data_IF_327131968045
#
_entry.id   IF_327131968045
#
_cell.length_a   1.000
_cell.length_b   1.000
_cell.length_c   1.000
_cell.angle_alpha   90.00
_cell.angle_beta   90.00
_cell.angle_gamma   90.00
#
_symmetry.space_group_name_H-M   'P 1'
#
loop_
_entity.id
_entity.type
_entity.pdbx_description
1 polymer ?
#
# COMPACT_ATOMS: atom_id res chain seq x y z
N UNK A 1 -29.57 51.75 -7.05
CA UNK A 1 -28.26 51.02 -7.05
C UNK A 1 -28.23 50.14 -5.68
N UNK A 2 -28.78 49.46 -6.05
CA UNK A 2 -28.62 48.07 -4.58
C UNK A 2 -28.47 46.47 -4.85
N UNK A 3 -28.46 46.22 -6.49
CA UNK A 3 -29.08 45.01 -6.94
C UNK A 3 -27.64 44.09 -7.22
N UNK A 4 -26.21 45.23 -7.11
CA UNK A 4 -25.05 45.10 -8.00
C UNK A 4 -24.25 43.97 -6.74
N UNK A 5 -24.72 44.54 -5.45
CA UNK A 5 -24.21 44.00 -4.06
C UNK A 5 -24.05 42.64 -3.76
N UNK A 6 -25.30 41.75 -4.24
CA UNK A 6 -25.33 40.43 -3.75
C UNK A 6 -24.35 39.57 -4.49
N UNK A 7 -24.29 39.69 -5.79
CA UNK A 7 -23.36 39.07 -6.54
C UNK A 7 -22.11 39.02 -6.23
N UNK A 8 -21.29 39.90 -5.68
CA UNK A 8 -19.98 39.92 -4.91
C UNK A 8 -19.52 39.08 -4.13
N UNK A 9 -20.58 39.10 -3.41
CA UNK A 9 -20.61 38.10 -2.03
C UNK A 9 -20.74 36.41 -2.19
N UNK A 10 -21.55 35.81 -3.37
CA UNK A 10 -21.18 34.42 -3.54
C UNK A 10 -20.08 34.44 -4.65
N UNK A 11 -19.28 35.08 -5.03
CA UNK A 11 -18.29 34.84 -6.08
C UNK A 11 -16.95 34.71 -4.89
N UNK A 12 -17.23 35.54 -3.87
CA UNK A 12 -16.21 35.21 -2.53
C UNK A 12 -16.58 34.17 -1.69
N UNK A 13 -17.65 33.15 -1.53
CA UNK A 13 -17.95 32.33 -0.90
C UNK A 13 -17.51 31.02 -2.04
N UNK A 14 -17.03 31.20 -3.29
CA UNK A 14 -17.30 29.91 -3.64
C UNK A 14 -15.34 29.94 -3.82
N UNK A 15 -14.59 31.24 -3.98
CA UNK A 15 -13.09 30.67 -4.15
C UNK A 15 -12.27 29.96 -2.81
N UNK A 16 -13.05 29.89 -1.74
CA UNK A 16 -12.12 29.69 0.30
C UNK A 16 -12.46 28.35 0.17
N UNK A 17 -13.82 27.30 -0.78
CA UNK A 17 -13.71 26.18 -0.35
C UNK A 17 -12.92 24.87 -2.06
N UNK A 18 -12.40 25.96 -2.78
CA UNK A 18 -11.36 25.44 -3.49
C UNK A 18 -9.68 25.52 -2.86
N UNK A 19 -9.85 25.51 -1.73
CA UNK A 19 -8.83 25.45 -0.68
C UNK A 19 -8.68 23.71 -0.66
N UNK A 20 -7.24 23.47 -1.55
CA UNK A 20 -6.44 22.24 -0.91
C UNK A 20 -7.12 21.15 -1.20
N UNK A 21 -7.31 20.33 -2.32
CA UNK A 21 -6.92 19.19 -3.11
C UNK A 21 -5.80 18.95 -2.68
N UNK A 22 -5.31 18.95 -1.93
CA UNK A 22 -3.66 18.77 -1.84
C UNK A 22 -3.30 17.21 -2.39
N UNK A 23 -3.35 17.43 -3.76
CA UNK A 23 -3.02 15.96 -4.70
C UNK A 23 -2.00 15.30 -3.99
N UNK A 24 -2.02 15.02 -3.17
CA UNK A 24 -1.05 13.78 -2.64
C UNK A 24 -1.64 12.63 -3.02
N UNK A 25 -1.48 12.22 -4.25
CA UNK A 25 -2.03 10.82 -4.75
C UNK A 25 -0.64 10.18 -5.17
N UNK A 26 -0.54 9.94 -3.75
CA UNK A 26 0.76 9.08 -2.54
C UNK A 26 0.11 8.23 -1.39
N UNK A 27 -1.43 7.90 -1.54
CA UNK A 27 -1.71 7.12 -0.58
C UNK A 27 -1.60 5.75 -1.18
N UNK A 28 -1.21 4.95 0.13
CA UNK A 28 -1.30 3.87 -0.63
C UNK A 28 -2.45 2.90 -0.26
N UNK A 29 -2.90 2.56 -1.40
CA UNK A 29 -4.21 1.68 -2.03
C UNK A 29 -4.15 0.49 -0.86
N UNK A 30 -3.22 -0.35 -1.47
CA UNK A 30 -3.12 -2.44 -0.65
C UNK A 30 -1.60 -2.27 -0.50
N UNK A 31 -1.69 -3.41 0.00
CA UNK A 31 -0.49 -3.59 0.15
C UNK A 31 -0.59 -5.57 -0.20
N UNK A 32 0.20 -5.94 -0.70
CA UNK A 32 0.35 -7.49 -0.59
C UNK A 32 1.79 -7.74 0.00
N UNK A 33 1.61 -9.06 0.90
CA UNK A 33 2.72 -9.49 1.59
C UNK A 33 2.80 -10.71 1.13
N UNK A 34 4.15 -11.23 0.67
CA UNK A 34 4.04 -12.63 0.15
C UNK A 34 5.04 -13.06 0.83
N UNK A 35 4.52 -14.43 1.56
CA UNK A 35 5.90 -15.04 2.61
C UNK A 35 5.19 -16.67 2.16
N UNK A 36 6.47 -17.02 2.87
CA UNK A 36 6.44 -18.66 3.16
C UNK A 36 6.41 -19.52 4.46
N UNK A 37 5.54 -20.21 5.20
CA UNK A 37 5.77 -21.28 6.51
C UNK A 37 7.08 -21.83 6.39
N UNK A 38 7.53 -21.88 5.47
CA UNK A 38 9.14 -22.81 5.32
C UNK A 38 10.27 -21.99 5.28
N UNK A 39 10.46 -20.32 5.36
CA UNK A 39 11.47 -19.98 5.23
C UNK A 39 11.38 -19.14 6.84
N UNK A 40 12.64 -19.04 7.18
CA UNK A 40 12.67 -18.32 8.45
C UNK A 40 12.85 -17.11 8.61
N UNK A 41 13.01 -16.45 7.74
CA UNK A 41 13.18 -14.45 7.54
C UNK A 41 11.51 -14.47 7.28
N UNK A 42 10.85 -15.10 6.69
CA UNK A 42 9.61 -14.84 6.51
C UNK A 42 8.73 -15.39 7.98
N UNK A 43 8.83 -16.32 8.76
CA UNK A 43 8.40 -16.28 9.93
C UNK A 43 9.02 -15.04 11.20
N UNK A 44 10.16 -14.66 11.05
CA UNK A 44 10.58 -13.39 12.02
C UNK A 44 10.21 -12.34 11.67
N UNK A 45 9.67 -12.32 10.16
CA UNK A 45 9.39 -10.97 9.62
C UNK A 45 7.49 -10.70 9.93
N UNK A 46 6.96 -11.74 9.67
CA UNK A 46 6.04 -11.24 9.68
C UNK A 46 5.13 -10.92 10.78
N UNK A 47 5.03 -10.78 11.80
CA UNK A 47 4.24 -10.87 13.40
C UNK A 47 4.76 -9.46 13.38
N UNK A 48 6.28 -8.64 12.76
CA UNK A 48 6.77 -7.12 12.90
C UNK A 48 6.00 -6.55 11.77
N UNK A 49 5.53 -7.31 10.57
CA UNK A 49 4.64 -6.49 8.99
C UNK A 49 3.30 -6.42 10.17
N UNK A 50 2.97 -7.37 10.25
CA UNK A 50 1.45 -7.34 10.89
C UNK A 50 1.50 -6.12 12.12
N UNK A 51 2.34 -5.98 12.73
CA UNK A 51 2.06 -4.92 13.92
C UNK A 51 2.38 -3.49 13.55
N UNK A 52 3.42 -3.29 12.32
CA UNK A 52 3.86 -1.79 11.65
C UNK A 52 2.40 -1.59 11.05
N UNK A 53 2.04 -2.28 9.89
CA UNK A 53 0.77 -1.85 8.93
C UNK A 53 -0.11 -1.29 9.62
N UNK A 54 -0.55 0.00 9.48
CA UNK A 54 -1.93 0.60 10.09
C UNK A 54 -3.36 -0.53 9.63
N UNK A 55 -3.93 -0.55 10.49
CA UNK A 55 -5.40 -1.27 10.51
C UNK A 55 -5.99 -0.78 9.44
N UNK A 56 -5.84 0.96 8.53
CA UNK A 56 -6.58 1.51 7.58
C UNK A 56 -6.09 1.22 6.11
N UNK A 57 -5.20 0.40 6.23
CA UNK A 57 -4.52 0.16 4.76
C UNK A 57 -5.13 -1.40 4.47
N UNK A 58 -5.77 -1.85 3.78
CA UNK A 58 -5.44 -3.40 3.11
C UNK A 58 -4.25 -3.70 2.91
N UNK A 59 -4.52 -5.13 3.50
CA UNK A 59 -3.44 -5.71 3.71
C UNK A 59 -4.15 -7.24 3.47
N UNK A 60 -3.59 -7.87 2.33
CA UNK A 60 -3.10 -9.60 1.25
C UNK A 60 -2.14 -10.22 1.46
N UNK A 61 -2.16 -11.43 2.80
CA UNK A 61 -1.60 -12.03 3.38
C UNK A 61 -1.03 -13.31 2.46
N UNK A 62 -0.30 -13.60 1.27
CA UNK A 62 -0.44 -14.21 0.25
C UNK A 62 0.80 -15.74 0.87
N UNK A 63 0.37 -16.27 1.51
CA UNK A 63 1.06 -17.76 1.63
C UNK A 63 1.44 -18.47 0.29
N UNK A 64 2.58 -18.58 -0.04
CA UNK A 64 3.19 -19.43 -1.15
C UNK A 64 2.55 -20.82 -1.00
N UNK A 65 2.80 -21.63 -0.23
CA UNK A 65 2.75 -23.16 -0.30
C UNK A 65 1.62 -23.94 0.32
N UNK A 66 0.42 -22.71 0.78
CA UNK A 66 -0.58 -23.44 0.95
C UNK A 66 -1.72 -22.96 -0.12
N UNK A 67 -2.72 -24.21 0.36
CA UNK A 67 -3.97 -24.48 -0.92
C UNK A 67 -4.03 -25.47 -1.71
N UNK A 68 -4.92 -25.50 -2.36
CA UNK A 68 -5.00 -26.27 -3.89
C UNK A 68 -3.42 -26.60 -4.59
N UNK A 69 -3.18 -27.56 -5.40
CA UNK A 69 -2.14 -26.79 -6.51
C UNK A 69 -2.62 -26.10 -7.63
N UNK A 70 -3.62 -25.90 -7.75
CA UNK A 70 -4.29 -25.11 -8.81
C UNK A 70 -4.25 -23.27 -7.79
N UNK A 71 -4.49 -23.21 -7.03
CA UNK A 71 -4.33 -22.22 -6.03
C UNK A 71 -2.53 -21.69 -6.03
N UNK A 72 -1.87 -22.61 -5.04
CA UNK A 72 -0.69 -22.33 -5.30
C UNK A 72 0.25 -22.06 -6.67
N UNK A 73 -0.58 -22.36 -7.61
CA UNK A 73 0.61 -22.13 -9.20
C UNK A 73 -0.01 -20.92 -9.29
N UNK A 74 -1.12 -19.89 -9.15
CA UNK A 74 -1.75 -18.49 -9.34
C UNK A 74 -1.12 -17.92 -8.02
N UNK A 75 -0.67 -18.43 -7.16
CA UNK A 75 0.35 -17.56 -5.88
C UNK A 75 1.61 -17.72 -6.61
N UNK A 76 2.42 -18.28 -7.12
CA UNK A 76 3.60 -18.14 -7.42
C UNK A 76 3.41 -17.48 -8.74
N UNK A 77 2.48 -17.61 -9.59
CA UNK A 77 2.81 -16.92 -11.62
C UNK A 77 2.02 -15.39 -10.48
N UNK A 78 1.78 -15.32 -9.55
CA UNK A 78 1.39 -13.61 -8.97
C UNK A 78 3.03 -13.20 -8.95
N UNK A 79 3.59 -14.27 -7.84
CA UNK A 79 5.14 -13.70 -7.12
C UNK A 79 5.41 -13.59 -8.37
N UNK A 80 5.78 -14.20 -9.06
CA UNK A 80 6.90 -13.96 -10.23
C UNK A 80 6.58 -12.87 -11.19
N UNK A 81 5.48 -12.33 -11.57
CA UNK A 81 5.13 -11.42 -12.16
C UNK A 81 5.26 -9.75 -11.69
N UNK A 82 5.65 -10.31 -10.65
CA UNK A 82 6.40 -9.08 -9.62
C UNK A 82 7.49 -9.28 -9.64
N UNK A 83 8.65 -9.96 -10.74
CA UNK A 83 9.78 -10.47 -10.54
C UNK A 83 10.55 -10.55 -9.20
N UNK A 84 9.53 -11.24 -7.87
CA UNK A 84 9.89 -11.27 -6.94
C UNK A 84 10.99 -12.77 -7.00
N UNK A 85 12.06 -12.69 -6.14
CA UNK A 85 12.91 -13.67 -5.85
C UNK A 85 13.12 -14.10 -4.63
N UNK A 86 12.74 -13.22 -3.66
CA UNK A 86 12.98 -13.58 -1.87
C UNK A 86 11.39 -13.34 -1.21
N UNK A 87 11.49 -14.43 -0.18
CA UNK A 87 10.53 -14.17 0.55
C UNK A 87 10.96 -14.05 2.09
N UNK A 88 10.34 -13.10 2.81
CA UNK A 88 8.82 -11.81 2.85
C UNK A 88 9.57 -10.95 1.60
N UNK A 89 8.62 -10.85 0.84
CA UNK A 89 8.05 -9.68 0.31
C UNK A 89 6.95 -9.11 0.17
N UNK A 90 7.42 -7.75 0.27
CA UNK A 90 5.86 -6.82 0.13
C UNK A 90 5.91 -5.97 -1.35
N UNK A 91 4.72 -5.85 -2.00
CA UNK A 91 4.13 -5.11 -3.13
C UNK A 91 3.38 -3.68 -2.51
N UNK A 92 3.56 -2.89 -2.44
CA UNK A 92 2.79 -1.80 -2.08
C UNK A 92 2.00 -1.09 -2.94
N UNK A 93 1.04 -0.52 -3.21
CA UNK A 93 0.23 -0.50 -4.35
C UNK A 93 -0.26 1.32 -4.05
N UNK A 94 0.26 2.07 -5.13
CA UNK A 94 -0.21 3.52 -4.88
C UNK A 94 -0.56 4.04 -6.10
N UNK A 95 -1.72 5.40 -5.38
CA UNK A 95 -2.17 6.15 -6.68
C UNK A 95 -2.46 5.51 -7.89
N UNK A 96 -1.67 6.55 -9.06
CA UNK A 96 -1.64 6.64 -10.34
C UNK A 96 -1.07 5.65 -11.27
N UNK A 97 -1.07 4.59 -10.62
CA UNK A 97 0.11 3.02 -11.24
C UNK A 97 1.31 2.84 -10.43
N UNK A 98 1.74 3.83 -9.39
CA UNK A 98 3.04 3.18 -8.69
C UNK A 98 3.05 2.28 -8.28
N UNK A 99 3.96 1.38 -7.72
CA UNK A 99 4.47 0.27 -7.12
C UNK A 99 5.55 0.14 -6.60
N UNK A 100 5.72 -0.19 -5.39
CA UNK A 100 6.96 0.14 -4.53
C UNK A 100 6.96 -1.77 -3.92
N UNK A 101 8.33 -2.69 -4.71
CA UNK A 101 8.52 -3.92 -4.37
C UNK A 101 9.67 -3.75 -3.56
N UNK A 102 9.70 -4.19 -2.32
CA UNK A 102 10.70 -4.59 -1.31
C UNK A 102 10.72 -6.12 -1.23
N UNK A 103 12.08 -6.43 -1.17
CA UNK A 103 12.31 -8.39 -1.39
C UNK A 103 13.47 -8.54 -0.51
N UNK A 104 12.89 -9.37 0.61
CA UNK A 104 14.00 -10.27 2.12
C UNK A 104 13.44 -9.47 2.65
N UNK A 105 13.77 -9.80 4.20
CA UNK A 105 13.66 -9.52 5.25
C UNK A 105 13.96 -7.85 5.70
N UNK A 106 15.27 -7.69 5.10
CA UNK A 106 16.03 -6.57 5.60
C UNK A 106 15.70 -4.75 4.33
N UNK A 107 15.07 -5.64 3.69
CA UNK A 107 14.35 -4.42 3.19
C UNK A 107 13.22 -3.62 3.19
N UNK A 108 11.95 -4.96 3.73
CA UNK A 108 10.87 -4.63 4.35
C UNK A 108 10.81 -4.11 5.64
N UNK A 109 11.76 -4.82 6.38
CA UNK A 109 11.97 -4.12 7.79
C UNK A 109 12.38 -2.63 7.66
N UNK A 110 13.44 -2.36 7.18
CA UNK A 110 13.91 -1.04 6.90
C UNK A 110 12.60 -0.01 6.33
N UNK A 111 12.24 -0.33 5.09
CA UNK A 111 10.97 0.28 4.88
C UNK A 111 9.58 0.50 6.05
N UNK A 112 9.29 -0.36 6.67
CA UNK A 112 8.33 -0.89 7.97
C UNK A 112 8.91 0.52 8.73
N UNK A 113 10.49 0.19 9.28
CA UNK A 113 10.87 1.16 10.23
C UNK A 113 10.84 3.01 9.82
N UNK A 114 10.88 3.37 8.48
CA UNK A 114 11.04 4.64 8.00
C UNK A 114 9.54 5.22 8.02
N UNK A 115 8.58 4.25 7.90
CA UNK A 115 7.09 5.02 8.04
C UNK A 115 6.71 5.12 9.20
N UNK A 116 7.12 4.31 10.03
CA UNK A 116 6.52 4.75 12.00
C UNK A 116 7.15 5.75 12.43
N UNK A 117 8.46 6.36 12.28
CA UNK A 117 8.88 7.43 12.61
C UNK A 117 8.81 8.50 12.05
#
# INVERSE_FOLDING_TARGET
MKRLLVLFIIILFLSTTACCLNTNDKGILWIEVFWSKTSQDSIETLPFIKNTIPDQIPVEYIELSEGTKEEIIKKIFKFRTYNLEKVPSIVIHKGLSGKVILQGKYEVEKWLKQEVE
#
